data_IF_117262156094
#
_entry.id   IF_117262156094
#
_cell.length_a   1.000
_cell.length_b   1.000
_cell.length_c   1.000
_cell.angle_alpha   90.00
_cell.angle_beta   90.00
_cell.angle_gamma   90.00
#
_symmetry.space_group_name_H-M   'P 1'
#
loop_
_entity.id
_entity.type
_entity.pdbx_description
1 polymer ?
#
# COMPACT_ATOMS: atom_id res chain seq x y z
N UNK A 1 9.26 17.51 32.91
CA UNK A 1 10.24 17.09 33.09
C UNK A 1 11.16 19.06 32.91
N UNK A 2 11.66 19.39 33.16
CA UNK A 2 12.31 20.47 32.86
C UNK A 2 13.63 21.01 31.72
N UNK A 3 13.18 20.50 30.53
CA UNK A 3 14.17 20.56 29.64
C UNK A 3 14.49 22.29 29.24
N UNK A 4 16.04 22.44 29.47
CA UNK A 4 16.48 24.16 29.34
C UNK A 4 16.97 24.46 27.87
N UNK A 5 17.61 25.45 27.72
CA UNK A 5 17.80 25.79 26.16
C UNK A 5 18.46 24.73 25.50
N UNK A 6 18.76 23.87 25.73
CA UNK A 6 19.50 22.75 25.12
C UNK A 6 18.99 22.35 23.51
N UNK A 7 19.73 21.93 22.40
CA UNK A 7 19.58 22.07 21.51
C UNK A 7 18.97 20.65 21.07
N UNK A 8 18.19 20.25 19.95
CA UNK A 8 17.66 19.30 19.86
C UNK A 8 18.28 17.76 19.85
N UNK A 9 17.86 16.86 19.95
CA UNK A 9 18.12 15.73 20.49
C UNK A 9 18.03 14.98 18.82
N UNK A 10 18.74 14.38 18.76
CA UNK A 10 19.26 13.74 17.15
C UNK A 10 19.92 12.52 16.69
N UNK A 11 20.07 11.82 15.85
CA UNK A 11 20.58 10.71 15.84
C UNK A 11 22.41 11.30 15.99
N UNK A 12 23.07 10.25 17.03
CA UNK A 12 24.69 10.82 17.50
C UNK A 12 24.45 11.77 18.42
N UNK A 13 23.23 12.24 19.17
CA UNK A 13 23.25 12.74 20.68
C UNK A 13 23.56 12.04 21.30
N UNK A 14 24.44 12.01 22.51
CA UNK A 14 24.66 11.24 23.94
C UNK A 14 24.35 12.15 24.90
N UNK A 15 24.60 11.37 26.32
CA UNK A 15 23.90 11.48 27.61
C UNK A 15 22.98 11.62 28.20
N UNK A 16 22.87 12.41 29.33
CA UNK A 16 21.81 11.97 30.44
C UNK A 16 20.14 12.46 29.82
N UNK A 17 20.15 13.44 29.01
CA UNK A 17 19.05 13.59 28.19
C UNK A 17 18.52 12.95 27.14
N UNK A 18 19.15 12.24 26.49
CA UNK A 18 19.17 10.95 25.43
C UNK A 18 18.42 9.68 26.82
N UNK A 19 19.28 9.62 27.39
CA UNK A 19 18.59 8.62 28.95
C UNK A 19 17.23 8.70 28.80
N UNK A 20 17.03 10.29 29.30
CA UNK A 20 15.68 10.12 29.80
C UNK A 20 14.66 10.31 28.84
N UNK A 21 14.72 10.78 27.55
CA UNK A 21 13.76 10.61 26.74
C UNK A 21 13.79 8.94 26.35
N UNK A 22 14.59 8.00 25.79
CA UNK A 22 14.56 6.46 26.35
C UNK A 22 13.76 6.41 27.02
N UNK A 23 14.03 6.68 28.32
CA UNK A 23 13.37 5.92 29.79
C UNK A 23 11.54 6.57 28.97
N UNK A 24 11.11 7.46 28.96
CA UNK A 24 10.08 8.04 28.46
C UNK A 24 9.60 7.36 27.23
N UNK A 25 9.86 7.30 26.38
CA UNK A 25 9.57 6.09 25.00
C UNK A 25 9.28 4.67 25.41
N UNK A 26 10.31 4.15 26.82
CA UNK A 26 10.24 2.85 27.26
C UNK A 26 9.05 2.85 28.11
N UNK A 27 8.78 3.73 28.84
CA UNK A 27 7.07 4.11 29.64
C UNK A 27 6.27 4.28 28.81
N UNK A 28 6.23 4.69 27.68
CA UNK A 28 5.00 4.74 26.57
C UNK A 28 4.87 3.53 25.85
N UNK A 29 5.65 2.41 25.59
CA UNK A 29 5.66 1.03 25.49
C UNK A 29 6.64 0.88 23.72
N UNK A 30 7.28 2.06 23.74
CA UNK A 30 8.39 1.75 22.93
C UNK A 30 9.02 0.79 22.59
N UNK A 31 9.83 -0.20 22.13
CA UNK A 31 10.91 -1.18 22.02
C UNK A 31 12.30 -0.58 21.36
N UNK A 32 12.90 -0.07 22.16
CA UNK A 32 14.35 0.02 21.73
C UNK A 32 15.52 -0.73 21.60
N UNK A 33 14.95 -1.99 21.54
CA UNK A 33 15.80 -3.01 21.18
C UNK A 33 16.90 -2.99 22.71
N UNK A 34 17.58 -4.41 22.41
CA UNK A 34 18.43 -4.53 23.94
C UNK A 34 19.29 -3.83 24.68
N UNK A 35 19.39 -2.72 24.05
CA UNK A 35 20.66 -1.85 25.04
C UNK A 35 19.74 -0.78 25.68
N UNK A 36 17.86 -0.89 25.20
CA UNK A 36 17.57 0.00 26.14
C UNK A 36 17.93 1.53 26.16
N UNK A 37 17.53 2.01 27.84
CA UNK A 37 17.66 3.27 27.75
C UNK A 37 19.17 3.38 27.90
N UNK A 38 20.14 4.05 27.23
CA UNK A 38 21.79 3.63 27.21
C UNK A 38 22.53 5.08 27.36
N UNK A 39 21.20 6.35 26.50
CA UNK A 39 21.87 7.59 26.78
C UNK A 39 22.51 7.50 25.35
N UNK A 40 22.62 6.58 24.12
CA UNK A 40 23.31 6.95 22.68
C UNK A 40 22.18 7.04 21.92
N UNK A 41 21.96 8.13 21.38
CA UNK A 41 20.64 8.08 20.33
C UNK A 41 20.80 7.90 18.97
N UNK A 42 20.65 6.30 19.11
CA UNK A 42 21.00 5.53 17.74
C UNK A 42 19.21 5.35 16.86
N UNK A 43 19.91 4.45 15.92
CA UNK A 43 18.41 4.33 14.69
C UNK A 43 16.96 3.79 15.28
N UNK A 44 16.88 3.10 16.65
CA UNK A 44 15.97 2.93 17.40
C UNK A 44 15.19 4.00 18.11
N UNK A 45 16.15 4.73 19.00
CA UNK A 45 15.58 5.76 19.55
C UNK A 45 14.44 6.70 18.22
N UNK A 46 15.54 7.29 17.08
CA UNK A 46 14.88 7.70 16.26
C UNK A 46 13.78 7.27 15.54
N UNK A 47 13.77 6.10 15.35
CA UNK A 47 12.24 5.12 15.09
C UNK A 47 11.35 5.37 16.13
N UNK A 48 11.43 5.04 17.18
CA UNK A 48 10.79 5.45 18.13
C UNK A 48 9.80 6.82 18.43
N UNK A 49 11.03 7.56 18.52
CA UNK A 49 10.32 9.00 18.41
C UNK A 49 9.63 9.52 17.17
N UNK A 50 9.74 8.88 15.97
CA UNK A 50 8.91 8.77 14.49
C UNK A 50 7.76 8.17 14.86
N UNK A 51 7.47 7.06 15.13
CA UNK A 51 6.40 6.71 15.76
C UNK A 51 5.81 7.42 16.67
N UNK A 52 6.04 7.82 17.96
CA UNK A 52 5.53 8.98 18.73
C UNK A 52 5.10 9.98 18.42
N UNK A 53 5.83 10.41 17.31
CA UNK A 53 5.47 11.93 16.41
C UNK A 53 3.93 11.61 15.72
N UNK A 54 3.92 10.55 15.07
CA UNK A 54 3.08 10.48 14.27
C UNK A 54 2.06 9.48 15.16
N UNK A 55 1.70 9.01 16.26
CA UNK A 55 1.12 8.33 16.74
C UNK A 55 0.17 9.06 17.79
N UNK A 56 0.87 10.29 18.86
CA UNK A 56 0.29 11.07 19.89
C UNK A 56 -0.52 12.03 19.24
N UNK A 57 -1.37 12.25 19.51
CA UNK A 57 -2.26 13.42 19.39
C UNK A 57 -2.20 14.28 20.76
N UNK A 58 -1.38 15.66 21.16
CA UNK A 58 -1.75 16.46 21.84
C UNK A 58 -3.31 16.83 22.76
N UNK A 59 -3.28 16.51 24.31
CA UNK A 59 -4.38 16.97 24.56
C UNK A 59 -4.68 18.61 25.45
N UNK A 60 -3.44 18.77 25.18
CA UNK A 60 -2.68 20.15 26.46
C UNK A 60 -3.45 19.78 27.38
N UNK A 61 -3.70 19.06 28.41
CA UNK A 61 -4.07 18.87 30.05
C UNK A 61 -2.79 19.43 30.83
N UNK A 62 -1.73 18.58 29.73
CA UNK A 62 -0.23 19.07 30.83
C UNK A 62 0.09 20.09 30.19
N UNK A 63 0.54 20.81 29.16
CA UNK A 63 1.39 21.48 28.26
C UNK A 63 -0.08 22.21 27.65
N UNK A 64 -0.13 23.84 28.40
CA UNK A 64 -1.28 24.79 27.39
C UNK A 64 -0.94 24.64 26.05
N UNK A 65 0.17 24.82 25.98
CA UNK A 65 0.61 25.50 24.40
C UNK A 65 1.58 24.66 23.76
N UNK A 66 1.44 23.90 22.70
CA UNK A 66 2.78 23.23 21.77
C UNK A 66 2.07 22.81 20.94
N UNK A 67 2.85 22.11 19.45
CA UNK A 67 2.46 21.20 18.51
C UNK A 67 3.25 20.60 18.41
N UNK A 68 3.20 19.26 17.86
CA UNK A 68 4.32 18.25 17.69
C UNK A 68 4.22 18.68 16.50
N UNK A 69 5.98 19.03 15.56
CA UNK A 69 6.51 19.52 14.97
C UNK A 69 6.01 18.64 13.41
N UNK A 70 7.57 18.59 12.84
CA UNK A 70 7.30 17.34 11.71
C UNK A 70 7.75 16.22 12.21
N UNK A 71 7.48 15.14 11.28
CA UNK A 71 7.81 13.88 11.73
C UNK A 71 8.87 13.49 11.52
N UNK A 72 10.05 13.47 11.88
CA UNK A 72 11.49 13.88 11.64
C UNK A 72 12.38 12.97 12.42
N UNK A 73 11.65 12.58 13.59
CA UNK A 73 12.93 11.78 14.60
C UNK A 73 13.39 12.34 15.38
N UNK A 74 13.70 14.15 15.25
CA UNK A 74 14.50 14.98 15.90
C UNK A 74 13.67 15.09 17.55
N UNK A 75 13.98 15.37 18.74
CA UNK A 75 13.87 15.90 19.77
C UNK A 75 13.70 17.35 20.00
N UNK A 76 12.77 17.77 19.53
CA UNK A 76 12.66 19.42 19.80
C UNK A 76 12.31 19.74 20.97
N UNK A 77 11.94 20.95 21.46
CA UNK A 77 11.35 21.31 22.58
C UNK A 77 9.45 21.02 22.71
N UNK A 78 9.37 21.08 21.35
CA UNK A 78 8.03 20.53 21.47
C UNK A 78 7.69 18.89 21.58
N UNK A 79 8.35 18.10 21.17
CA UNK A 79 8.41 17.16 20.89
C UNK A 79 8.77 16.56 22.46
N UNK A 80 9.57 17.16 23.17
CA UNK A 80 10.10 16.98 24.32
C UNK A 80 8.54 16.96 25.51
N UNK A 81 8.14 18.08 24.79
CA UNK A 81 6.65 18.52 25.78
C UNK A 81 5.91 17.36 25.54
N UNK A 82 5.71 16.89 24.57
CA UNK A 82 4.51 15.73 24.08
C UNK A 82 4.95 14.36 24.49
N UNK A 83 6.23 14.12 24.85
CA UNK A 83 6.62 12.95 25.80
C UNK A 83 6.21 13.16 26.89
N UNK A 84 6.69 14.74 27.67
CA UNK A 84 5.72 14.46 28.86
C UNK A 84 4.47 14.22 29.33
N UNK A 85 3.51 15.20 28.36
CA UNK A 85 2.08 14.79 28.41
C UNK A 85 2.04 13.37 28.20
N UNK A 86 2.16 12.72 27.40
CA UNK A 86 1.48 11.47 26.67
C UNK A 86 2.31 10.51 27.89
N UNK A 87 3.31 10.40 28.91
CA UNK A 87 3.83 9.87 29.97
C UNK A 87 3.14 10.36 31.48
N UNK A 88 2.77 11.57 31.31
CA UNK A 88 1.69 12.09 32.29
C UNK A 88 0.30 11.92 32.16
N UNK A 89 -0.18 11.71 30.90
CA UNK A 89 -1.62 10.77 30.91
C UNK A 89 -1.34 9.31 30.53
N UNK A 90 -0.56 8.43 31.14
CA UNK A 90 -0.56 6.93 30.40
C UNK A 90 -0.93 7.13 29.23
N UNK A 91 -0.44 7.64 28.22
CA UNK A 91 -0.33 6.97 26.64
C UNK A 91 0.50 5.83 26.72
N UNK A 92 -0.04 5.16 25.95
CA UNK A 92 0.66 3.75 25.51
C UNK A 92 0.45 3.62 23.93
N UNK A 93 1.63 3.39 23.61
CA UNK A 93 2.17 2.91 21.73
C UNK A 93 1.61 1.86 21.47
N UNK A 94 0.48 1.39 20.82
CA UNK A 94 0.12 0.39 20.16
C UNK A 94 0.88 -0.08 18.74
N UNK A 95 1.26 -0.87 18.30
CA UNK A 95 2.19 -1.38 17.22
C UNK A 95 0.83 -2.14 16.66
N UNK A 96 0.14 -1.53 15.85
CA UNK A 96 -0.69 -2.28 15.07
C UNK A 96 -0.50 -2.59 13.59
N UNK A 97 0.86 -2.97 13.09
CA UNK A 97 1.24 -2.40 11.74
C UNK A 97 0.56 -3.87 11.32
N UNK A 98 0.33 -5.14 12.06
CA UNK A 98 0.03 -6.73 11.58
C UNK A 98 -1.58 -6.28 12.41
N UNK A 99 -2.06 -5.84 12.78
CA UNK A 99 -3.60 -5.99 13.20
C UNK A 99 -4.63 -6.76 11.73
N UNK A 100 -5.25 -7.29 11.95
CA UNK A 100 -6.06 -7.77 11.28
C UNK A 100 -7.04 -6.73 10.49
N UNK A 101 -7.38 -5.49 11.46
CA UNK A 101 -8.30 -4.68 10.66
C UNK A 101 -7.63 -3.96 9.50
N UNK A 102 -6.65 -4.40 9.28
CA UNK A 102 -5.47 -3.56 7.77
C UNK A 102 -6.30 -4.27 6.74
N UNK A 103 -6.65 -5.83 6.46
CA UNK A 103 -7.19 -6.37 5.83
C UNK A 103 -8.60 -6.15 5.04
N UNK A 104 -9.28 -4.94 5.74
CA UNK A 104 -10.32 -4.18 5.24
C UNK A 104 -9.93 -2.76 5.14
N UNK A 105 -10.37 -2.80 3.70
CA UNK A 105 -10.07 -1.47 2.67
C UNK A 105 -11.38 -0.54 2.33
N UNK A 106 -10.77 0.78 2.26
CA UNK A 106 -11.70 1.71 2.23
C UNK A 106 -12.84 1.68 0.95
N UNK A 107 -12.09 1.12 -0.42
CA UNK A 107 -12.42 0.93 -1.42
C UNK A 107 -11.75 -0.36 -1.89
N UNK A 108 -12.68 -0.98 -2.68
CA UNK A 108 -11.98 -2.32 -3.97
C UNK A 108 -11.82 -3.41 -2.86
N UNK A 109 -12.36 -3.71 -1.33
CA UNK A 109 -12.32 -4.73 -1.20
C UNK A 109 -12.73 -6.36 -1.90
N UNK A 110 -13.59 -6.19 -2.79
CA UNK A 110 -13.75 -7.02 -3.77
C UNK A 110 -12.46 -7.05 -4.84
N UNK A 111 -11.35 -5.93 -5.15
CA UNK A 111 -10.23 -6.20 -5.75
C UNK A 111 -9.30 -6.79 -5.16
N UNK A 112 -9.09 -6.26 -3.69
CA UNK A 112 -8.13 -7.03 -2.56
C UNK A 112 -8.51 -8.15 -2.62
N UNK A 113 -9.78 -8.87 -1.97
CA UNK A 113 -9.82 -10.08 -1.88
C UNK A 113 -9.40 -11.38 -3.16
N UNK A 114 -9.30 -10.62 -4.07
CA UNK A 114 -9.11 -11.46 -5.52
C UNK A 114 -7.84 -12.00 -6.00
N UNK A 115 -6.71 -10.81 -5.48
CA UNK A 115 -5.39 -10.16 -5.99
C UNK A 115 -4.40 -11.36 -4.84
N UNK A 116 -4.85 -11.83 -3.27
CA UNK A 116 -3.75 -12.73 -2.65
C UNK A 116 -4.78 -13.25 -1.39
N UNK A 117 -4.44 -13.84 -0.72
CA UNK A 117 -4.67 -13.69 0.93
C UNK A 117 -3.78 -13.42 2.28
N UNK A 118 -3.51 -13.15 3.37
CA UNK A 118 -2.74 -13.45 4.00
C UNK A 118 -2.67 -14.77 4.76
N UNK A 119 -2.52 -15.88 4.27
CA UNK A 119 -2.18 -17.03 4.80
C UNK A 119 -0.69 -17.38 4.60
N UNK A 120 -0.13 -17.05 5.63
CA UNK A 120 1.63 -17.77 4.98
C UNK A 120 2.08 -18.66 4.20
N UNK A 121 1.28 -20.09 4.56
CA UNK A 121 1.41 -21.42 3.99
C UNK A 121 0.55 -21.16 2.95
N UNK A 122 -0.63 -20.61 2.10
CA UNK A 122 -0.67 -20.36 1.00
C UNK A 122 -0.18 -19.61 -0.67
N UNK A 123 -0.42 -20.58 -1.36
CA UNK A 123 0.51 -20.30 -3.16
C UNK A 123 -0.03 -18.43 -3.34
N UNK A 124 -1.02 -18.17 -2.72
CA UNK A 124 -1.84 -16.72 -2.69
C UNK A 124 -1.17 -16.05 -1.93
N UNK A 125 -0.11 -16.21 -0.90
CA UNK A 125 0.35 -14.83 0.27
C UNK A 125 0.79 -13.71 -0.42
N UNK A 126 0.65 -12.62 0.22
CA UNK A 126 0.49 -11.92 -1.18
C UNK A 126 1.67 -10.52 -0.62
N UNK A 127 1.76 -10.66 0.67
CA UNK A 127 2.83 -9.62 1.44
C UNK A 127 4.35 -10.26 1.03
N UNK A 128 4.65 -10.94 0.55
CA UNK A 128 6.09 -11.42 0.09
C UNK A 128 6.58 -11.44 -0.70
N UNK A 129 7.59 -10.62 -1.06
CA UNK A 129 7.75 -10.33 -2.69
C UNK A 129 8.21 -11.52 -3.42
N UNK A 130 7.74 -12.16 -4.82
CA UNK A 130 8.00 -12.91 -5.28
C UNK A 130 7.94 -12.94 -6.74
N UNK A 131 8.13 -13.47 -7.95
CA UNK A 131 8.45 -13.46 -8.98
C UNK A 131 7.24 -14.72 -9.41
N UNK A 132 6.11 -14.52 -9.94
CA UNK A 132 4.71 -15.69 -10.11
C UNK A 132 5.54 -16.43 -11.70
N UNK A 133 5.89 -17.51 -11.25
CA UNK A 133 6.68 -19.11 -12.09
C UNK A 133 5.89 -19.92 -11.83
N UNK A 134 6.11 -21.33 -13.03
CA UNK A 134 5.63 -22.32 -13.00
C UNK A 134 6.70 -23.06 -11.75
N UNK A 135 6.40 -24.47 -11.47
CA UNK A 135 6.59 -25.74 -10.84
C UNK A 135 8.46 -25.69 -11.44
N UNK A 136 8.63 -25.24 -13.03
CA UNK A 136 9.87 -25.33 -13.63
C UNK A 136 10.53 -24.31 -13.14
N UNK A 137 10.01 -23.15 -12.90
CA UNK A 137 11.20 -21.98 -12.71
C UNK A 137 10.59 -20.98 -13.63
N UNK A 138 9.90 -21.71 -14.94
CA UNK A 138 9.61 -20.38 -16.05
C UNK A 138 8.62 -19.26 -15.48
N UNK A 139 9.13 -17.91 -15.58
CA UNK A 139 8.35 -16.64 -14.58
C UNK A 139 7.23 -17.13 -16.12
N UNK A 140 6.06 -16.52 -15.57
CA UNK A 140 4.73 -16.20 -16.41
C UNK A 140 4.68 -15.26 -17.05
N UNK A 141 4.39 -15.36 -17.84
CA UNK A 141 4.05 -13.58 -19.17
C UNK A 141 5.36 -12.96 -18.97
N UNK A 142 5.71 -11.57 -18.60
CA UNK A 142 6.27 -10.82 -18.47
C UNK A 142 6.29 -10.11 -17.32
N UNK A 143 6.11 -10.87 -15.98
CA UNK A 143 5.84 -10.69 -15.06
C UNK A 143 7.42 -10.21 -14.29
N UNK A 144 7.46 -9.38 -13.78
CA UNK A 144 8.79 -9.00 -12.76
C UNK A 144 8.45 -9.11 -10.89
N UNK A 145 8.92 -8.97 -10.19
CA UNK A 145 8.75 -8.96 -8.91
C UNK A 145 7.38 -8.50 -8.32
N UNK A 146 7.03 -9.33 -7.80
CA UNK A 146 5.22 -8.53 -7.85
C UNK A 146 5.05 -8.70 -6.05
N UNK A 147 4.81 -7.90 -5.41
CA UNK A 147 4.66 -7.57 -3.74
C UNK A 147 3.21 -7.09 -3.67
N UNK A 148 2.67 -7.32 -2.30
CA UNK A 148 1.27 -7.02 -1.77
C UNK A 148 0.51 -7.54 -2.56
N UNK A 149 -0.53 -6.74 -3.02
CA UNK A 149 -2.26 -7.29 -3.54
C UNK A 149 -1.91 -7.22 -5.19
N UNK A 150 -0.67 -7.58 -5.83
CA UNK A 150 -0.73 -7.78 -7.07
C UNK A 150 0.35 -6.44 -7.49
N UNK A 151 1.22 -5.48 -7.21
CA UNK A 151 2.03 -4.73 -7.92
C UNK A 151 2.81 -4.96 -7.98
N UNK A 152 3.44 -5.52 -9.30
CA UNK A 152 4.11 -5.84 -10.36
C UNK A 152 4.93 -4.48 -10.74
N UNK A 153 6.52 -4.84 -10.02
CA UNK A 153 7.89 -3.65 -9.98
C UNK A 153 8.10 -3.74 -11.63
N UNK A 154 7.94 -4.58 -12.11
CA UNK A 154 8.55 -5.28 -13.62
C UNK A 154 7.52 -4.31 -14.52
N UNK A 155 6.02 -4.42 -14.30
CA UNK A 155 5.12 -3.66 -15.12
C UNK A 155 4.21 -2.81 -14.26
N UNK A 156 5.09 -1.59 -13.66
CA UNK A 156 4.11 -0.77 -12.77
C UNK A 156 2.72 -0.42 -13.50
N UNK A 157 1.59 0.00 -12.84
CA UNK A 157 0.64 0.21 -13.38
C UNK A 157 1.53 1.82 -13.91
N UNK A 158 0.49 1.61 -15.32
CA UNK A 158 1.01 3.02 -16.89
C UNK A 158 -0.51 3.43 -16.78
N UNK A 159 -1.17 5.21 -17.15
CA UNK A 159 -2.03 5.48 -17.07
C UNK A 159 -2.18 4.98 -18.60
N UNK A 160 -3.76 5.41 -18.54
CA UNK A 160 -4.38 5.02 -20.37
C UNK A 160 -3.61 6.75 -20.99
N UNK A 161 -3.42 6.31 -22.54
CA UNK A 161 -2.78 6.67 -23.73
C UNK A 161 -3.46 8.31 -23.06
N UNK A 162 -2.31 9.37 -23.12
CA UNK A 162 -2.40 10.58 -22.98
C UNK A 162 -2.65 11.23 -21.94
N UNK A 163 -2.64 10.43 -20.38
CA UNK A 163 -3.09 10.97 -19.38
C UNK A 163 -1.87 11.52 -18.88
N UNK A 164 -2.26 12.23 -17.61
CA UNK A 164 -1.20 12.22 -16.20
C UNK A 164 -2.16 12.22 -14.69
N UNK A 165 -1.23 11.58 -14.06
CA UNK A 165 0.48 10.73 -14.13
C UNK A 165 0.49 10.13 -15.57
N UNK A 166 0.81 9.89 -16.04
CA UNK A 166 1.22 8.68 -17.05
C UNK A 166 1.75 7.54 -16.68
N UNK A 167 2.00 7.74 -15.03
CA UNK A 167 2.75 6.06 -14.35
C UNK A 167 2.88 6.13 -13.00
N UNK A 168 2.22 5.62 -12.27
CA UNK A 168 2.23 5.01 -10.63
C UNK A 168 4.00 5.50 -10.55
N UNK A 169 4.53 6.40 -9.29
CA UNK A 169 5.72 6.23 -9.22
C UNK A 169 5.72 5.82 -7.94
N UNK A 170 7.04 4.62 -8.40
CA UNK A 170 7.09 3.50 -6.77
C UNK A 170 7.13 4.27 -5.61
N UNK A 171 8.45 5.19 -6.10
CA UNK A 171 9.15 5.44 -4.71
C UNK A 171 8.30 6.76 -3.92
N UNK A 172 7.24 7.66 -4.00
CA UNK A 172 6.26 8.12 -3.67
C UNK A 172 5.50 7.09 -2.84
N UNK A 173 4.49 6.22 -3.86
CA UNK A 173 3.93 5.11 -3.66
C UNK A 173 4.69 4.29 -2.18
N UNK A 174 6.24 3.58 -2.19
CA UNK A 174 6.87 3.06 -1.28
C UNK A 174 6.92 4.29 0.08
N UNK A 175 7.10 5.57 0.20
CA UNK A 175 6.96 6.29 0.75
C UNK A 175 6.05 6.45 1.55
N UNK A 176 4.65 6.74 0.70
CA UNK A 176 3.32 6.86 1.93
C UNK A 176 2.78 5.68 2.19
N UNK A 177 3.35 4.40 1.71
CA UNK A 177 3.28 2.94 2.37
C UNK A 177 3.92 2.56 3.29
N UNK A 178 4.83 3.44 3.75
CA UNK A 178 5.52 3.16 5.19
C UNK A 178 6.50 2.02 5.00
N UNK A 179 7.12 1.81 3.80
CA UNK A 179 8.21 0.72 3.60
C UNK A 179 9.71 1.26 4.74
N UNK A 180 10.16 0.38 4.47
CA UNK A 180 11.40 0.36 5.48
C UNK A 180 12.45 0.97 4.12
N UNK A 181 13.09 1.39 4.31
CA UNK A 181 14.92 2.11 2.94
C UNK A 181 15.03 1.18 2.34
N UNK A 182 15.68 0.18 3.14
CA UNK A 182 16.18 -1.38 2.57
C UNK A 182 14.99 -1.93 1.69
N UNK A 183 14.27 -2.15 2.34
CA UNK A 183 12.82 -2.89 1.04
C UNK A 183 12.48 -2.14 0.02
N UNK A 184 12.21 -0.48 0.40
CA UNK A 184 11.93 0.62 -0.87
C UNK A 184 12.89 0.66 -2.14
N UNK A 185 14.54 0.96 -0.89
CA UNK A 185 15.59 0.59 -2.43
C UNK A 185 15.51 -0.78 -2.91
N UNK A 186 15.53 -1.51 -2.53
CA UNK A 186 15.32 -3.01 -3.30
C UNK A 186 14.75 -3.02 -4.54
N UNK A 187 13.81 -3.24 -3.71
CA UNK A 187 11.86 -2.50 -4.80
C UNK A 187 12.48 -1.73 -6.10
N UNK A 188 13.24 -0.42 -6.25
CA UNK A 188 13.15 0.21 -7.02
C UNK A 188 14.57 0.09 -8.29
N UNK A 189 15.22 -0.68 -7.52
CA UNK A 189 16.55 -1.28 -7.98
C UNK A 189 16.25 -2.78 -9.12
N UNK A 190 15.08 -3.37 -8.47
CA UNK A 190 14.70 -4.36 -9.73
C UNK A 190 12.88 -3.56 -10.79
N UNK A 191 12.64 -2.32 -11.08
CA UNK A 191 11.92 -1.47 -11.63
C UNK A 191 12.15 -2.03 -12.82
N UNK A 192 11.07 -2.13 -13.80
CA UNK A 192 11.22 -2.49 -15.33
C UNK A 192 11.85 -3.94 -15.42
N UNK A 193 12.59 -4.53 -14.40
CA UNK A 193 13.23 -6.05 -14.79
C UNK A 193 12.39 -7.22 -14.42
N UNK A 194 12.12 -8.24 -15.11
CA UNK A 194 10.99 -9.05 -15.83
C UNK A 194 11.61 -10.70 -16.22
N UNK A 195 10.61 -11.03 -16.09
CA UNK A 195 11.03 -12.52 -16.27
C UNK A 195 12.23 -13.15 -15.29
N UNK A 196 12.95 -14.59 -16.16
CA UNK A 196 13.73 -14.74 -15.56
C UNK A 196 14.91 -13.81 -14.58
N UNK A 197 14.89 -12.97 -15.12
CA UNK A 197 16.02 -11.81 -14.34
C UNK A 197 15.33 -11.26 -13.08
N UNK A 198 14.32 -11.23 -13.32
CA UNK A 198 13.38 -10.70 -12.01
C UNK A 198 13.62 -11.84 -11.45
N UNK A 199 13.33 -12.83 -11.35
CA UNK A 199 13.63 -14.23 -10.42
C UNK A 199 15.12 -14.58 -10.05
N UNK A 200 16.10 -14.23 -10.92
CA UNK A 200 17.45 -14.36 -10.83
C UNK A 200 18.00 -13.02 -9.61
N UNK A 201 17.27 -11.78 -9.49
CA UNK A 201 17.67 -10.63 -8.74
C UNK A 201 16.83 -10.83 -7.52
N UNK A 202 15.92 -11.44 -7.51
CA UNK A 202 15.06 -12.01 -6.04
C UNK A 202 15.73 -13.57 -5.40
N UNK A 203 16.45 -14.24 -6.03
CA UNK A 203 16.80 -15.31 -5.53
C UNK A 203 18.22 -14.90 -4.97
N UNK A 204 18.82 -13.86 -5.46
CA UNK A 204 20.07 -13.50 -4.97
C UNK A 204 19.99 -11.90 -4.28
N UNK A 205 18.53 -11.47 -3.33
CA UNK A 205 19.34 -10.56 -3.06
C UNK A 205 19.53 -10.82 -1.74
N UNK A 206 20.28 -9.65 -0.94
CA UNK A 206 21.52 -9.59 0.25
C UNK A 206 19.75 -9.21 1.32
N UNK A 207 18.71 -9.20 1.28
CA UNK A 207 17.43 -9.00 2.27
C UNK A 207 17.34 -10.32 2.52
N UNK A 208 16.91 -10.79 3.82
CA UNK A 208 16.57 -11.82 4.28
C UNK A 208 14.93 -11.70 4.11
N UNK A 209 14.42 -13.23 4.13
CA UNK A 209 12.99 -13.62 4.05
C UNK A 209 11.85 -12.38 5.11
N UNK A 210 11.91 -11.84 6.08
CA UNK A 210 11.04 -10.98 6.69
C UNK A 210 11.45 -9.05 6.38
N UNK A 211 12.52 -9.06 5.43
CA UNK A 211 12.91 -7.88 4.85
C UNK A 211 11.82 -7.59 3.59
N UNK A 212 11.91 -8.95 2.77
CA UNK A 212 11.33 -9.20 2.24
C UNK A 212 9.63 -9.23 2.33
N UNK A 213 9.20 -9.04 3.21
CA UNK A 213 7.56 -8.74 3.42
C UNK A 213 7.08 -7.80 3.99
N UNK A 214 6.14 -7.50 3.53
CA UNK A 214 5.10 -6.19 3.90
C UNK A 214 4.39 -6.58 5.49
N UNK A 215 3.98 -5.54 6.17
CA UNK A 215 3.16 -5.71 7.39
C UNK A 215 1.75 -5.49 6.56
N UNK A 216 0.90 -6.05 7.44
CA UNK A 216 -0.57 -5.74 7.22
C UNK A 216 -1.15 -4.13 6.72
N UNK A 217 -0.42 -3.42 7.45
CA UNK A 217 -0.36 -1.74 7.22
C UNK A 217 0.16 -1.55 6.24
N UNK A 218 1.23 -1.98 5.80
CA UNK A 218 2.17 -1.40 4.63
C UNK A 218 1.46 -2.38 3.61
N UNK A 219 1.13 -3.27 3.25
CA UNK A 219 0.18 -3.80 2.55
C UNK A 219 -1.08 -3.09 2.06
N UNK A 220 -1.76 -2.81 3.22
CA UNK A 220 -3.16 -1.94 2.88
C UNK A 220 -2.71 -0.08 2.26
N UNK A 221 -1.79 0.23 2.81
CA UNK A 221 -1.62 1.74 2.36
C UNK A 221 -0.99 1.57 0.99
N UNK A 222 -0.21 0.59 0.66
CA UNK A 222 0.17 0.67 -0.84
C UNK A 222 -1.08 -0.19 -1.96
N UNK A 223 -1.89 -0.85 -1.30
CA UNK A 223 -3.21 -1.00 -1.79
C UNK A 223 -4.16 -0.24 -2.58
N UNK A 224 -4.19 1.01 -1.14
CA UNK A 224 -5.12 1.80 -1.42
C UNK A 224 -4.79 2.96 -2.22
N UNK A 225 -3.71 3.51 -2.73
CA UNK A 225 -3.32 4.59 -3.48
C UNK A 225 -3.00 3.83 -4.86
N UNK A 226 -2.73 2.05 -5.04
CA UNK A 226 -2.34 1.61 -6.64
C UNK A 226 -4.41 1.61 -6.50
N UNK A 227 -5.44 1.21 -6.14
CA UNK A 227 -6.71 0.87 -6.18
C UNK A 227 -6.85 2.59 -6.24
N UNK A 228 -6.81 3.48 -6.22
CA UNK A 228 -7.11 4.57 -6.35
C UNK A 228 -6.81 5.05 -7.98
N UNK A 229 -5.58 4.94 -8.53
CA UNK A 229 -4.80 5.10 -9.47
C UNK A 229 -5.96 4.32 -10.85
N UNK A 230 -5.65 2.82 -10.25
CA UNK A 230 -6.62 1.74 -11.37
C UNK A 230 -8.05 1.94 -11.11
N UNK A 231 -8.58 3.02 -10.30
CA UNK A 231 -10.12 3.18 -10.10
C UNK A 231 -10.35 4.62 -11.30
N UNK A 232 -9.28 5.84 -11.30
CA UNK A 232 -9.31 6.94 -12.21
C UNK A 232 -8.71 5.96 -13.54
N UNK A 233 -7.90 5.54 -13.91
CA UNK A 233 -7.14 4.93 -15.35
C UNK A 233 -8.70 3.74 -15.50
N UNK A 234 -9.24 3.20 -14.92
CA UNK A 234 -10.62 2.47 -15.35
C UNK A 234 -11.69 3.41 -15.67
N UNK A 235 -12.52 4.72 -14.85
CA UNK A 235 -13.01 5.70 -15.23
C UNK A 235 -12.55 6.33 -16.85
N UNK A 236 -11.36 6.71 -16.90
CA UNK A 236 -10.89 7.49 -18.51
C UNK A 236 -11.08 6.42 -19.73
N UNK A 237 -10.46 5.33 -18.86
CA UNK A 237 -10.54 4.10 -20.36
C UNK A 237 -12.03 3.89 -20.73
N UNK A 238 -12.82 3.96 -20.33
CA UNK A 238 -14.52 3.82 -20.26
C UNK A 238 -14.97 5.22 -20.53
N UNK A 239 -14.35 6.37 -20.66
CA UNK A 239 -14.59 7.65 -20.73
C UNK A 239 -13.89 8.88 -21.68
N UNK A 240 -13.00 8.35 -22.50
CA UNK A 240 -11.92 8.80 -23.18
C UNK A 240 -12.93 8.87 -24.74
N UNK A 241 -12.09 10.36 -25.01
CA UNK A 241 -13.63 10.65 -26.45
C UNK A 241 -13.24 9.78 -28.00
N UNK A 242 -12.46 8.56 -28.00
CA UNK A 242 -12.25 7.56 -28.60
C UNK A 242 -13.50 6.58 -28.03
N UNK A 243 -13.59 6.28 -26.98
CA UNK A 243 -14.47 5.10 -26.27
C UNK A 243 -15.99 6.16 -26.36
N UNK A 244 -15.89 6.87 -25.97
CA UNK A 244 -17.28 7.82 -26.24
C UNK A 244 -17.89 7.89 -27.96
N UNK A 245 -16.90 8.23 -28.56
CA UNK A 245 -17.43 8.36 -30.35
C UNK A 245 -17.87 7.02 -30.75
N UNK A 246 -17.17 5.68 -30.38
CA UNK A 246 -17.51 4.89 -30.58
C UNK A 246 -18.80 3.77 -30.05
N UNK A 247 -19.28 4.22 -28.79
CA UNK A 247 -20.30 3.52 -27.80
C UNK A 247 -20.94 4.24 -27.49
N UNK A 248 -20.88 5.34 -27.30
CA UNK A 248 -21.75 6.44 -26.35
C UNK A 248 -20.76 6.81 -24.90
N UNK A 249 -21.82 7.80 -24.61
CA UNK A 249 -21.42 8.39 -23.01
C UNK A 249 -21.80 7.12 -22.12
N UNK A 250 -20.67 7.10 -21.16
CA UNK A 250 -20.87 6.17 -20.19
C UNK A 250 -20.78 7.52 -18.71
N UNK A 251 -21.94 7.27 -18.17
CA UNK A 251 -22.04 7.86 -16.89
C UNK A 251 -21.63 7.27 -16.00
N UNK A 252 -20.32 7.54 -16.03
CA UNK A 252 -19.29 7.29 -14.65
C UNK A 252 -20.01 7.07 -13.25
N UNK A 253 -20.42 8.23 -12.97
CA UNK A 253 -20.75 8.97 -11.65
C UNK A 253 -21.96 8.32 -10.94
N UNK A 254 -22.78 8.07 -12.13
CA UNK A 254 -24.28 7.36 -12.03
C UNK A 254 -24.07 5.88 -11.96
N UNK A 255 -23.12 5.19 -12.19
CA UNK A 255 -22.69 3.47 -12.05
C UNK A 255 -23.33 2.92 -10.43
N UNK A 256 -23.91 1.63 -9.77
CA UNK A 256 -23.60 1.21 -9.07
C UNK A 256 -22.32 0.88 -8.34
N UNK A 257 -22.29 1.15 -7.28
CA UNK A 257 -20.60 0.56 -6.58
C UNK A 257 -19.87 -0.21 -7.08
N UNK A 258 -20.96 -2.06 -6.80
CA UNK A 258 -20.28 -2.79 -7.03
C UNK A 258 -20.16 -3.55 -8.99
N UNK A 259 -20.99 -2.48 -9.64
CA UNK A 259 -20.49 -2.50 -10.99
C UNK A 259 -19.09 -1.79 -11.14
N UNK A 260 -18.93 -0.82 -10.75
CA UNK A 260 -17.58 0.48 -10.43
C UNK A 260 -16.27 -0.54 -9.97
N UNK A 261 -16.39 -1.26 -8.99
CA UNK A 261 -15.62 -2.42 -8.30
C UNK A 261 -14.97 -3.45 -9.27
N UNK A 262 -16.16 -3.83 -10.07
CA UNK A 262 -16.23 -5.07 -11.05
C UNK A 262 -15.46 -4.92 -12.21
N UNK A 263 -15.64 -3.19 -12.76
CA UNK A 263 -14.75 -2.73 -13.98
C UNK A 263 -13.27 -2.10 -13.42
N UNK A 264 -13.35 -1.68 -11.82
CA UNK A 264 -11.93 -1.56 -11.87
C UNK A 264 -11.13 -3.07 -11.87
N UNK A 265 -11.62 -4.03 -11.17
CA UNK A 265 -11.06 -5.13 -10.90
C UNK A 265 -10.31 -5.61 -12.61
N UNK A 266 -11.72 -5.74 -13.67
CA UNK A 266 -11.35 -5.76 -14.96
C UNK A 266 -9.94 -5.05 -15.41
N UNK A 267 -9.92 -3.92 -14.77
CA UNK A 267 -8.52 -3.20 -15.22
C UNK A 267 -7.49 -3.43 -14.32
N UNK A 268 -7.72 -3.83 -13.14
CA UNK A 268 -6.61 -4.68 -12.58
C UNK A 268 -5.79 -6.02 -12.64
N UNK A 269 -6.80 -6.57 -13.09
CA UNK A 269 -6.49 -7.93 -13.51
C UNK A 269 -5.58 -7.95 -15.06
N UNK A 270 -5.93 -6.73 -15.88
CA UNK A 270 -5.38 -7.07 -17.32
C UNK A 270 -6.59 -7.23 -18.36
N UNK A 271 -7.48 -7.18 -17.72
CA UNK A 271 -8.85 -7.72 -18.47
C UNK A 271 -9.35 -6.90 -18.95
N UNK A 272 -9.14 -5.25 -19.02
CA UNK A 272 -9.98 -3.81 -19.46
C UNK A 272 -9.14 -3.98 -21.11
N UNK A 273 -9.29 -4.44 -22.17
CA UNK A 273 -8.69 -4.17 -23.24
C UNK A 273 -9.67 -3.86 -24.38
N UNK A 274 -9.28 -3.25 -25.52
CA UNK A 274 -10.08 -2.53 -26.55
C UNK A 274 -10.85 -3.66 -27.03
N UNK A 275 -10.55 -4.89 -27.44
CA UNK A 275 -11.73 -6.25 -27.43
C UNK A 275 -12.62 -6.57 -26.10
N UNK A 276 -12.34 -6.07 -25.46
CA UNK A 276 -13.04 -6.29 -24.39
C UNK A 276 -14.59 -5.27 -24.42
N UNK A 277 -13.70 -4.03 -23.81
CA UNK A 277 -14.53 -2.95 -24.16
C UNK A 277 -15.38 -2.83 -25.07
N UNK A 278 -14.78 -3.20 -26.48
CA UNK A 278 -16.29 -3.15 -27.26
C UNK A 278 -17.33 -4.27 -27.01
N UNK A 279 -17.49 -5.70 -26.27
CA UNK A 279 -18.66 -6.41 -25.88
C UNK A 279 -18.99 -5.51 -24.71
N UNK A 280 -18.42 -4.86 -23.60
CA UNK A 280 -19.11 -4.39 -22.27
C UNK A 280 -19.38 -3.34 -22.24
N UNK A 281 -19.12 -2.01 -22.70
CA UNK A 281 -18.64 -0.98 -23.01
C UNK A 281 -20.46 -0.48 -23.47
N UNK A 282 -21.11 -1.10 -24.50
CA UNK A 282 -22.29 -0.77 -24.73
C UNK A 282 -23.30 -0.80 -23.97
N UNK A 283 -23.09 -1.76 -23.08
CA UNK A 283 -24.22 -1.91 -21.80
C UNK A 283 -23.93 -0.91 -20.41
N UNK A 284 -23.01 0.17 -20.68
CA UNK A 284 -22.79 0.95 -19.52
C UNK A 284 -23.36 1.97 -20.00
N UNK A 285 -23.84 2.74 -21.10
CA UNK A 285 -23.96 3.66 -21.72
C UNK A 285 -25.98 4.10 -21.44
N UNK A 286 -26.83 3.30 -21.66
CA UNK A 286 -27.97 2.92 -20.98
C UNK A 286 -28.07 1.65 -19.89
N UNK A 287 -27.39 2.29 -18.64
CA UNK A 287 -27.20 1.04 -17.53
C UNK A 287 -28.19 0.49 -17.43
N UNK A 288 -28.11 -1.33 -17.92
CA UNK A 288 -29.10 -1.66 -17.25
C UNK A 288 -28.02 -3.25 -17.03
N UNK A 289 -28.41 -3.46 -15.10
CA UNK A 289 -27.55 -4.64 -14.69
C UNK A 289 -28.06 -5.94 -15.18
N UNK A 290 -29.39 -6.32 -15.47
CA UNK A 290 -29.89 -7.48 -16.14
C UNK A 290 -28.62 -7.71 -17.25
N UNK A 291 -28.43 -6.27 -18.23
CA UNK A 291 -27.95 -6.85 -19.49
C UNK A 291 -26.17 -7.11 -19.41
N UNK A 292 -25.58 -6.46 -18.66
CA UNK A 292 -24.54 -5.81 -18.01
C UNK A 292 -23.86 -7.43 -17.51
N UNK A 293 -24.99 -8.29 -16.92
CA UNK A 293 -24.25 -9.26 -15.93
C UNK A 293 -24.41 -10.21 -17.13
N UNK A 294 -25.38 -10.30 -17.91
CA UNK A 294 -25.25 -11.27 -19.36
C UNK A 294 -24.02 -11.18 -20.19
N UNK A 295 -23.75 -9.97 -20.15
CA UNK A 295 -22.21 -9.68 -21.06
C UNK A 295 -21.11 -10.56 -20.48
N UNK A 296 -20.94 -10.07 -18.68
CA UNK A 296 -19.76 -10.38 -17.67
C UNK A 296 -19.62 -11.89 -17.77
N UNK A 297 -21.13 -12.46 -18.07
CA UNK A 297 -21.20 -13.92 -17.62
C UNK A 297 -22.00 -14.84 -18.72
N UNK A 298 -22.65 -14.31 -19.96
CA UNK A 298 -22.81 -15.76 -20.66
C UNK A 298 -21.82 -15.08 -22.22
N UNK A 299 -21.24 -14.38 -22.49
CA UNK A 299 -20.54 -14.30 -23.21
C UNK A 299 -19.16 -15.00 -23.44
N UNK A 300 -19.04 -16.28 -23.65
CA UNK A 300 -18.13 -17.25 -23.59
C UNK A 300 -16.61 -16.90 -24.48
N UNK A 301 -17.16 -15.56 -25.58
CA UNK A 301 -16.08 -15.18 -26.25
C UNK A 301 -15.31 -13.86 -25.79
N UNK A 302 -16.02 -12.98 -24.70
CA UNK A 302 -14.97 -12.02 -23.97
C UNK A 302 -13.81 -12.29 -23.31
N UNK A 303 -14.32 -13.16 -22.43
CA UNK A 303 -13.29 -13.29 -21.54
C UNK A 303 -12.31 -14.97 -21.40
N UNK A 304 -11.45 -14.57 -22.49
CA UNK A 304 -10.77 -15.92 -22.77
C UNK A 304 -9.75 -15.64 -21.97
N UNK A 305 -9.28 -16.62 -21.41
CA UNK A 305 -7.84 -17.32 -20.17
C UNK A 305 -8.35 -16.53 -18.66
N UNK A 306 -9.40 -16.03 -18.35
CA UNK A 306 -10.24 -15.58 -16.64
C UNK A 306 -10.27 -17.08 -16.20
N UNK A 307 -9.89 -16.93 -14.79
CA UNK A 307 -10.04 -18.05 -13.38
C UNK A 307 -11.43 -17.91 -13.90
N UNK A 308 -12.10 -19.17 -14.09
CA UNK A 308 -13.37 -19.57 -13.31
C UNK A 308 -14.07 -18.89 -12.37
N UNK A 309 -13.43 -19.25 -11.26
CA UNK A 309 -13.29 -19.04 -9.94
C UNK A 309 -13.83 -16.94 -9.84
N UNK A 310 -12.33 -16.71 -10.70
CA UNK A 310 -12.91 -14.97 -10.75
C UNK A 310 -14.21 -14.47 -10.89
N UNK A 311 -14.39 -15.12 -12.48
CA UNK A 311 -15.56 -14.91 -12.90
C UNK A 311 -16.57 -15.11 -12.00
N UNK A 312 -16.90 -16.45 -11.07
CA UNK A 312 -18.04 -16.42 -10.12
C UNK A 312 -17.94 -15.49 -9.09
N UNK A 313 -16.75 -14.75 -8.60
CA UNK A 313 -16.69 -14.19 -7.65
C UNK A 313 -17.37 -12.89 -8.28
N UNK A 314 -17.07 -12.24 -9.59
CA UNK A 314 -17.62 -11.13 -10.18
C UNK A 314 -19.12 -11.28 -10.19
N UNK A 315 -19.69 -12.68 -10.58
CA UNK A 315 -21.11 -12.70 -10.24
C UNK A 315 -21.51 -12.66 -9.62
N UNK A 316 -21.58 -12.96 -8.37
CA UNK A 316 -21.77 -13.04 -7.11
C UNK A 316 -21.95 -11.59 -6.43
N UNK A 317 -20.88 -10.61 -6.88
CA UNK A 317 -20.58 -9.18 -6.79
C UNK A 317 -21.79 -8.63 -7.43
N UNK A 318 -22.54 -8.43 -8.40
CA UNK A 318 -22.96 -8.09 -9.17
C UNK A 318 -24.54 -7.95 -8.82
#
# INVERSE_FOLDING_TARGET
>A
MAFGDGEALSNGSKGLEVKVVQEALIELGFDLGPAGADGDFGKATESAITQFQKGYEPTHNTHETYKIGEVDGIVDKNTALALDEGVSENWQYIDDAMDEKWLTVPKGQFTFDNEGDDIESSAYFSRKAHVPHNSDGVVIGQSGVTIGRGLDSGNPPTGATGQSPSKLHLKELFQVSELTSELSDWLLSVEGVKKESALELLNNSSLESNELTLTRKQQHLMFNTVYEYMEEKTRILLTKSDVQAKFGVVDWASLPLNVKEVLVDLTYRGDNSPRTREGFVPALVDFDILKFKKIMFNSNNLWVGVDLNRRLRREKHL
#
